data_IF_236802241293
#
_entry.id   IF_236802241293
#
_cell.length_a   1.000
_cell.length_b   1.000
_cell.length_c   1.000
_cell.angle_alpha   90.00
_cell.angle_beta   90.00
_cell.angle_gamma   90.00
#
_symmetry.space_group_name_H-M   'P 1'
#
loop_
_entity.id
_entity.type
_entity.pdbx_description
1 polymer ?
#
# COMPACT_ATOMS: atom_id res chain seq x y z
N UNK A 1 -3.99 34.05 11.07
CA UNK A 1 -3.60 35.20 10.92
C UNK A 1 -4.87 35.86 12.37
N UNK A 2 -4.59 36.71 13.17
CA UNK A 2 -5.06 37.47 14.37
C UNK A 2 -6.91 37.88 13.70
N UNK A 3 -6.31 38.80 12.62
CA UNK A 3 -8.11 39.37 11.89
C UNK A 3 -9.03 38.00 11.52
N UNK A 4 -8.22 36.93 10.98
CA UNK A 4 -9.19 35.73 10.24
C UNK A 4 -9.76 34.90 11.79
N UNK A 5 -9.06 34.78 12.77
CA UNK A 5 -9.99 34.83 13.95
C UNK A 5 -10.97 35.81 14.65
N UNK A 6 -10.43 36.66 14.54
CA UNK A 6 -11.96 38.08 14.95
C UNK A 6 -12.53 37.58 14.02
N UNK A 7 -12.60 37.44 12.58
CA UNK A 7 -13.69 37.45 11.97
C UNK A 7 -14.32 36.15 12.01
N UNK A 8 -13.92 34.85 12.28
CA UNK A 8 -14.42 33.59 12.56
C UNK A 8 -15.23 33.78 13.44
N UNK A 9 -14.38 34.40 14.56
CA UNK A 9 -15.27 34.61 16.12
C UNK A 9 -16.88 35.10 16.05
N UNK A 10 -16.35 36.30 15.18
CA UNK A 10 -17.63 37.44 14.59
C UNK A 10 -19.03 36.33 14.39
N UNK A 11 -18.27 35.67 13.08
CA UNK A 11 -19.12 35.15 12.40
C UNK A 11 -20.23 33.98 13.21
N UNK A 12 -19.27 33.40 13.97
CA UNK A 12 -19.99 32.23 15.01
C UNK A 12 -20.14 32.74 15.94
N UNK A 13 -20.30 33.82 16.43
CA UNK A 13 -20.97 34.59 17.77
C UNK A 13 -22.48 34.98 17.87
N UNK A 14 -22.73 34.54 16.52
CA UNK A 14 -24.34 34.32 15.83
C UNK A 14 -24.80 33.09 16.07
N UNK A 15 -25.78 32.53 16.64
CA UNK A 15 -26.24 30.88 16.68
C UNK A 15 -27.20 30.70 15.43
N UNK A 16 -27.51 31.52 14.54
CA UNK A 16 -28.19 31.02 13.39
C UNK A 16 -26.75 30.42 11.89
N UNK A 17 -25.82 31.02 12.29
CA UNK A 17 -24.24 31.21 11.50
C UNK A 17 -23.94 29.85 12.08
N UNK A 18 -24.36 29.48 13.40
CA UNK A 18 -23.62 28.06 13.91
C UNK A 18 -24.93 26.53 13.03
N UNK A 19 -25.80 27.29 13.26
CA UNK A 19 -27.02 26.26 12.89
C UNK A 19 -26.76 25.83 11.69
N UNK A 20 -26.33 26.89 10.02
CA UNK A 20 -25.83 26.66 9.26
C UNK A 20 -24.90 25.91 9.20
N UNK A 21 -23.85 26.59 9.74
CA UNK A 21 -22.66 25.44 9.89
C UNK A 21 -22.48 24.24 9.67
N UNK A 22 -23.61 23.96 10.74
CA UNK A 22 -23.90 22.69 11.34
C UNK A 22 -24.47 21.68 10.19
N UNK A 23 -25.71 22.01 9.33
CA UNK A 23 -26.75 21.99 8.57
C UNK A 23 -25.42 21.52 7.28
N UNK A 24 -24.44 23.01 6.88
CA UNK A 24 -23.89 22.01 5.88
C UNK A 24 -22.64 21.51 5.99
N UNK A 25 -22.42 21.10 7.22
CA UNK A 25 -21.40 20.21 7.58
C UNK A 25 -21.99 18.26 7.62
N UNK A 26 -23.54 18.74 8.05
CA UNK A 26 -24.45 17.04 8.12
C UNK A 26 -24.94 17.04 6.33
N UNK A 27 -24.72 18.19 5.40
CA UNK A 27 -25.09 17.79 3.91
C UNK A 27 -23.87 16.95 3.48
N UNK A 28 -22.45 17.89 3.82
CA UNK A 28 -21.26 17.23 2.69
C UNK A 28 -21.41 16.20 3.60
N UNK A 29 -21.33 15.24 4.83
CA UNK A 29 -21.15 13.95 5.07
C UNK A 29 -22.53 12.88 4.23
N UNK A 30 -23.27 13.57 4.43
CA UNK A 30 -24.72 12.99 3.87
C UNK A 30 -24.46 12.68 2.16
N UNK A 31 -24.05 13.91 1.82
CA UNK A 31 -23.45 13.17 -0.02
C UNK A 31 -22.14 12.67 -0.07
N UNK A 32 -21.51 12.79 0.63
CA UNK A 32 -20.03 12.02 0.57
C UNK A 32 -20.61 10.23 0.90
N UNK A 33 -21.17 10.27 2.23
CA UNK A 33 -21.28 8.94 2.15
C UNK A 33 -22.48 7.89 1.61
N UNK A 34 -23.15 8.86 0.97
CA UNK A 34 -24.56 8.18 0.19
C UNK A 34 -24.14 7.60 -1.26
N UNK A 35 -22.92 7.96 -1.42
CA UNK A 35 -22.66 7.99 -3.32
C UNK A 35 -21.66 6.23 -3.44
N UNK A 36 -21.72 5.61 -1.99
CA UNK A 36 -21.89 4.03 -2.20
C UNK A 36 -22.31 3.72 -1.12
N UNK A 37 -23.27 2.79 -1.30
CA UNK A 37 -24.06 2.36 -0.37
C UNK A 37 -24.39 0.36 -0.62
N UNK A 38 -24.26 -0.45 0.42
CA UNK A 38 -24.25 -1.35 0.54
C UNK A 38 -25.19 -1.87 1.56
N UNK A 39 -25.80 -3.11 0.98
CA UNK A 39 -27.30 -3.78 1.78
C UNK A 39 -26.84 -5.24 1.95
N UNK A 40 -26.25 -5.65 2.95
CA UNK A 40 -25.93 -7.19 2.45
C UNK A 40 -26.56 -7.97 4.17
N UNK A 41 -26.90 -9.02 4.80
CA UNK A 41 -27.12 -9.92 5.87
C UNK A 41 -26.25 -9.39 6.65
N UNK A 42 -24.78 -9.01 7.27
CA UNK A 42 -23.97 -8.82 7.77
C UNK A 42 -23.89 -7.27 8.09
N UNK A 43 -24.72 -6.64 9.27
CA UNK A 43 -25.03 -5.58 9.53
C UNK A 43 -23.94 -4.76 9.55
N UNK A 44 -22.98 -5.39 10.61
CA UNK A 44 -21.54 -5.07 11.08
C UNK A 44 -21.06 -4.32 9.77
N UNK A 45 -20.62 -5.30 8.67
CA UNK A 45 -20.20 -4.81 7.07
C UNK A 45 -21.01 -3.46 7.04
N UNK A 46 -22.14 -3.45 6.43
CA UNK A 46 -23.05 -2.64 6.36
C UNK A 46 -22.97 -1.11 6.93
N UNK A 47 -22.67 -1.25 8.63
CA UNK A 47 -22.03 -0.33 9.21
C UNK A 47 -20.49 0.49 8.90
N UNK A 48 -19.85 -0.38 8.66
CA UNK A 48 -18.48 -0.48 7.99
C UNK A 48 -18.53 0.55 6.90
N UNK A 49 -18.88 -0.24 5.85
CA UNK A 49 -19.41 0.22 4.39
C UNK A 49 -19.36 1.50 4.20
N UNK A 50 -20.92 1.91 4.96
CA UNK A 50 -21.94 2.66 4.68
C UNK A 50 -21.23 4.39 5.36
N UNK A 51 -20.15 4.14 6.12
CA UNK A 51 -19.55 5.72 6.64
C UNK A 51 -18.50 5.52 7.16
N UNK A 52 -17.90 4.82 8.09
CA UNK A 52 -17.00 4.47 8.66
C UNK A 52 -15.90 4.56 8.04
N UNK A 53 -15.47 3.84 7.25
CA UNK A 53 -14.33 3.31 6.41
C UNK A 53 -14.02 4.76 5.36
N UNK A 54 -15.13 5.65 4.74
CA UNK A 54 -14.89 6.50 4.25
C UNK A 54 -14.69 7.63 5.21
N UNK A 55 -15.13 8.24 5.91
CA UNK A 55 -14.62 8.75 7.33
C UNK A 55 -13.42 8.37 7.97
N UNK A 56 -12.67 7.11 8.23
CA UNK A 56 -11.39 7.41 8.24
C UNK A 56 -10.69 7.53 7.59
N UNK A 57 -10.58 7.09 6.50
CA UNK A 57 -9.89 7.84 5.24
C UNK A 57 -9.77 8.91 5.04
N UNK A 58 -10.73 9.66 4.89
CA UNK A 58 -10.59 10.94 4.55
C UNK A 58 -10.06 11.85 6.12
N UNK A 59 -10.55 11.64 6.89
CA UNK A 59 -10.45 12.73 8.46
C UNK A 59 -9.39 12.15 8.61
N UNK A 60 -8.57 10.98 8.66
CA UNK A 60 -7.40 10.09 9.27
C UNK A 60 -5.97 10.07 8.79
N UNK A 61 -6.46 10.27 7.22
CA UNK A 61 -5.32 9.81 6.33
C UNK A 61 -5.24 10.94 5.07
N UNK A 62 -5.97 11.76 4.51
CA UNK A 62 -5.92 12.66 3.69
C UNK A 62 -5.92 13.88 4.18
N UNK A 63 -6.82 14.56 5.65
CA UNK A 63 -7.27 15.42 6.29
C UNK A 63 -6.14 16.05 6.89
N UNK A 64 -5.44 14.87 8.12
CA UNK A 64 -4.97 14.69 9.19
C UNK A 64 -4.25 13.44 8.79
N UNK A 65 -3.05 13.52 8.75
CA UNK A 65 -2.13 12.21 9.46
C UNK A 65 -2.00 12.47 10.99
N UNK A 66 -3.16 12.10 12.24
CA UNK A 66 -3.16 11.74 13.31
C UNK A 66 -4.15 10.86 13.44
N UNK A 67 -2.99 10.40 15.19
CA UNK A 67 -3.80 8.90 15.74
C UNK A 67 -3.49 9.57 17.10
N UNK A 68 -3.97 9.07 18.41
CA UNK A 68 -3.43 9.08 19.21
C UNK A 68 -2.13 9.48 19.76
N UNK A 69 -1.86 8.61 19.16
CA UNK A 69 -0.43 8.31 19.67
C UNK A 69 0.62 8.98 18.34
N UNK A 70 -0.06 9.61 17.76
CA UNK A 70 1.19 10.26 16.83
C UNK A 70 0.56 11.20 15.71
N UNK A 71 0.58 12.63 15.98
CA UNK A 71 0.19 13.41 15.70
C UNK A 71 1.14 14.70 14.60
N UNK A 72 0.47 14.71 13.88
CA UNK A 72 1.41 15.95 12.45
C UNK A 72 2.72 14.89 12.06
N UNK A 73 2.10 13.88 11.51
CA UNK A 73 2.95 12.94 10.73
C UNK A 73 3.33 13.62 9.52
N UNK A 74 4.55 13.07 8.95
CA UNK A 74 4.99 13.35 7.21
C UNK A 74 3.83 12.66 6.37
N UNK A 75 3.45 12.81 5.64
CA UNK A 75 2.87 12.68 3.79
C UNK A 75 3.75 11.35 3.81
N UNK A 76 3.74 10.10 3.56
CA UNK A 76 4.70 9.11 2.96
C UNK A 76 3.66 8.93 1.27
N UNK A 77 4.73 9.16 0.76
CA UNK A 77 4.70 8.30 -0.99
C UNK A 77 3.65 7.60 -1.10
N UNK A 78 3.90 6.34 -0.32
CA UNK A 78 3.11 5.39 -0.67
C UNK A 78 1.74 5.35 -0.22
N UNK A 79 2.05 5.46 1.17
CA UNK A 79 1.09 5.51 2.53
C UNK A 79 -0.67 6.59 1.73
N UNK A 80 -0.30 7.98 1.48
CA UNK A 80 -1.68 8.59 0.99
C UNK A 80 -2.28 8.17 -0.32
N UNK A 81 -0.95 7.82 -1.67
CA UNK A 81 -1.73 7.33 -2.55
C UNK A 81 -2.66 5.85 -2.12
N UNK A 82 -2.19 4.80 -1.39
CA UNK A 82 -3.07 3.65 -0.94
C UNK A 82 -4.21 4.33 -0.09
N UNK A 83 -4.16 4.93 0.22
CA UNK A 83 -5.23 5.59 0.73
C UNK A 83 -6.51 6.29 0.10
N UNK A 84 -6.28 6.26 -0.86
CA UNK A 84 -7.22 7.13 -2.46
C UNK A 84 -7.88 5.95 -3.05
N UNK A 85 -7.28 4.65 -2.89
CA UNK A 85 -7.77 3.56 -3.22
C UNK A 85 -9.41 3.03 -2.74
N UNK A 86 -9.52 3.61 -1.31
CA UNK A 86 -10.98 3.63 -1.13
C UNK A 86 -11.94 4.87 -1.10
N UNK A 87 -11.69 5.85 -2.02
CA UNK A 87 -11.99 6.78 -2.69
C UNK A 87 -12.62 6.74 -3.97
N UNK A 88 -12.15 5.64 -4.44
CA UNK A 88 -12.38 5.89 -5.93
C UNK A 88 -13.65 5.71 -6.59
N UNK A 89 -14.64 5.12 -6.00
CA UNK A 89 -15.65 5.21 -6.17
C UNK A 89 -16.49 6.37 -5.52
N UNK A 90 -16.21 7.38 -4.78
CA UNK A 90 -17.09 7.91 -4.13
C UNK A 90 -16.42 9.59 -4.70
N UNK A 91 -14.82 9.51 -4.57
CA UNK A 91 -14.30 10.62 -4.66
C UNK A 91 -13.42 10.34 -5.77
N UNK A 92 -13.39 10.54 -6.99
CA UNK A 92 -12.36 10.03 -7.66
C UNK A 92 -10.66 11.39 -8.09
N UNK A 93 -11.82 12.24 -8.14
CA UNK A 93 -11.07 13.88 -7.92
C UNK A 93 -10.27 13.78 -6.44
N UNK A 94 -9.83 13.08 -5.24
CA UNK A 94 -9.41 13.26 -4.60
C UNK A 94 -8.57 12.39 -4.60
N UNK A 95 -8.17 11.50 -5.25
CA UNK A 95 -7.07 10.79 -6.17
C UNK A 95 -6.53 11.14 -7.17
N UNK A 96 -7.13 11.80 -8.02
CA UNK A 96 -6.30 12.52 -9.20
C UNK A 96 -5.67 13.74 -7.69
N UNK A 97 -5.83 14.13 -7.43
CA UNK A 97 -5.34 15.23 -6.79
C UNK A 97 -4.03 14.86 -5.77
N UNK A 98 -4.01 13.43 -5.85
CA UNK A 98 -2.99 13.04 -4.73
C UNK A 98 -2.03 12.66 -5.48
N UNK A 99 -2.28 11.64 -6.33
CA UNK A 99 -1.61 11.31 -8.18
C UNK A 99 -0.53 12.43 -8.68
N UNK A 100 -1.34 13.70 -8.36
CA UNK A 100 -0.63 14.87 -8.73
C UNK A 100 0.04 15.63 -8.03
N UNK A 101 0.13 15.56 -6.74
CA UNK A 101 0.60 15.84 -5.38
C UNK A 101 1.75 14.95 -5.29
N UNK A 102 2.14 13.99 -5.52
CA UNK A 102 3.08 12.86 -5.41
C UNK A 102 3.85 12.79 -6.49
N UNK A 103 3.06 13.24 -7.81
CA UNK A 103 4.45 13.02 -8.61
C UNK A 103 5.35 14.24 -8.49
N UNK A 104 4.64 15.44 -7.53
CA UNK A 104 5.92 16.55 -7.65
C UNK A 104 6.89 15.79 -6.60
N UNK A 105 6.76 15.14 -5.80
CA UNK A 105 7.76 14.27 -5.04
C UNK A 105 9.07 13.08 -5.69
N UNK A 106 8.33 13.10 -6.83
CA UNK A 106 9.23 12.44 -7.74
C UNK A 106 11.11 12.53 -8.40
N UNK A 107 11.82 11.75 -8.03
CA UNK A 107 13.32 12.55 -8.64
C UNK A 107 13.20 12.47 -10.10
N UNK A 108 14.26 13.37 -10.85
CA UNK A 108 14.36 13.25 -12.10
C UNK A 108 15.21 11.87 -12.81
N UNK A 109 15.38 10.78 -11.74
CA UNK A 109 16.17 9.40 -11.88
C UNK A 109 14.67 8.65 -11.66
N UNK A 110 13.74 9.24 -11.20
CA UNK A 110 12.56 8.73 -11.52
C UNK A 110 12.42 7.46 -9.60
N UNK A 111 13.30 7.86 -8.94
CA UNK A 111 12.82 7.22 -7.72
C UNK A 111 12.25 8.56 -6.80
N UNK A 112 11.46 8.52 -5.98
CA UNK A 112 10.63 8.95 -4.80
C UNK A 112 11.30 9.57 -3.28
N UNK A 113 10.68 10.62 -2.63
CA UNK A 113 10.61 10.87 -1.51
C UNK A 113 9.96 9.80 -0.51
N UNK A 114 10.28 9.12 0.23
CA UNK A 114 9.65 7.93 0.68
C UNK A 114 8.64 8.64 1.68
N UNK A 115 9.01 9.22 2.66
CA UNK A 115 8.32 10.61 3.08
C UNK A 115 8.36 11.80 3.16
N UNK A 116 7.73 13.22 2.92
CA UNK A 116 7.83 14.55 3.45
C UNK A 116 6.79 15.17 4.55
N UNK A 117 7.76 16.24 4.94
CA UNK A 117 6.69 17.03 5.78
C UNK A 117 6.22 18.73 4.92
N UNK A 118 5.13 18.53 4.59
CA UNK A 118 4.76 19.73 3.54
C UNK A 118 5.00 21.57 4.57
N UNK A 119 4.82 21.45 6.07
CA UNK A 119 5.22 22.49 6.72
C UNK A 119 6.54 23.04 6.33
N UNK A 120 7.46 22.06 6.03
CA UNK A 120 9.02 22.58 6.01
C UNK A 120 9.34 22.14 4.23
N UNK A 121 8.85 21.18 3.82
CA UNK A 121 9.48 20.84 2.35
C UNK A 121 10.25 20.31 2.58
N UNK A 122 10.80 19.48 3.80
CA UNK A 122 11.75 18.08 3.74
C UNK A 122 10.92 17.09 3.60
N UNK A 123 12.37 16.48 2.96
CA UNK A 123 11.67 14.79 3.23
C UNK A 123 12.74 13.89 3.18
N UNK A 124 12.53 12.74 2.81
CA UNK A 124 13.47 11.73 3.01
C UNK A 124 13.97 11.05 1.57
N UNK A 125 14.95 10.87 1.02
CA UNK A 125 14.97 10.11 0.17
C UNK A 125 16.02 8.84 0.11
N UNK A 126 15.39 7.84 -0.15
CA UNK A 126 15.36 6.20 0.21
C UNK A 126 15.57 5.49 -0.75
N UNK A 127 15.86 3.95 -0.46
CA UNK A 127 15.91 3.13 -1.60
C UNK A 127 14.88 2.07 -1.38
N UNK A 128 13.82 2.27 -1.02
CA UNK A 128 12.62 1.66 -0.79
C UNK A 128 12.40 1.26 -2.44
N UNK A 129 11.75 -0.07 -2.44
CA UNK A 129 11.27 -0.11 -3.88
C UNK A 129 10.00 -0.29 -4.39
N UNK A 130 9.17 -0.24 -3.92
CA UNK A 130 7.95 -0.18 -3.70
C UNK A 130 7.44 1.14 -3.79
N UNK A 131 7.56 2.07 -3.15
CA UNK A 131 7.02 3.47 -3.53
C UNK A 131 6.79 4.17 -4.58
N UNK A 132 7.58 4.33 -5.56
CA UNK A 132 7.28 4.56 -6.73
C UNK A 132 6.52 4.37 -7.60
N UNK A 133 6.17 2.52 -7.49
CA UNK A 133 5.41 1.44 -7.75
C UNK A 133 3.52 2.47 -7.69
N UNK A 134 3.57 2.71 -6.76
CA UNK A 134 2.32 3.15 -6.30
C UNK A 134 1.71 4.23 -7.07
N UNK A 135 2.61 5.20 -7.08
CA UNK A 135 2.11 6.28 -8.62
C UNK A 135 1.64 5.46 -9.82
N UNK A 136 2.04 4.98 -10.19
CA UNK A 136 1.35 3.56 -11.50
C UNK A 136 0.43 3.26 -11.23
N UNK A 137 0.39 2.23 -10.18
CA UNK A 137 -0.70 1.75 -9.80
C UNK A 137 -1.92 2.48 -9.70
N UNK A 138 -2.14 3.60 -8.90
CA UNK A 138 -3.20 4.75 -8.99
C UNK A 138 -3.62 5.29 -9.88
N UNK A 139 -2.61 5.61 -11.03
CA UNK A 139 -2.90 6.33 -12.10
C UNK A 139 -3.98 5.49 -13.28
N UNK A 140 -3.50 4.18 -12.90
CA UNK A 140 -3.85 3.11 -13.57
C UNK A 140 -5.35 2.71 -13.27
N UNK A 141 -5.37 2.82 -12.05
CA UNK A 141 -7.12 2.89 -11.28
C UNK A 141 -7.77 3.80 -11.42
N UNK A 142 -7.28 5.01 -11.29
CA UNK A 142 -7.78 5.92 -11.80
C UNK A 142 -8.55 6.62 -13.15
N UNK A 143 -7.50 6.25 -14.38
CA UNK A 143 -7.77 5.74 -15.75
C UNK A 143 -8.88 4.75 -15.86
N UNK A 144 -9.32 3.49 -15.27
CA UNK A 144 -10.08 2.64 -15.19
C UNK A 144 -11.51 3.03 -14.76
N UNK A 145 -11.44 3.80 -13.61
CA UNK A 145 -12.39 3.85 -13.00
C UNK A 145 -13.36 5.04 -13.93
N UNK A 146 -12.61 6.57 -14.13
CA UNK A 146 -13.03 7.25 -14.70
C UNK A 146 -13.23 7.30 -16.27
N UNK A 147 -12.56 6.16 -16.98
CA UNK A 147 -12.26 6.09 -18.40
C UNK A 147 -11.84 7.17 -18.77
N UNK A 148 -11.17 7.83 -18.15
CA UNK A 148 -10.54 9.42 -18.59
C UNK A 148 -8.79 9.06 -19.08
N UNK A 149 -8.24 9.61 -19.81
CA UNK A 149 -7.07 9.73 -20.09
C UNK A 149 -6.34 10.78 -19.56
N UNK A 150 -6.78 11.96 -19.49
CA UNK A 150 -6.16 13.38 -19.48
C UNK A 150 -5.42 13.69 -18.10
N UNK A 151 -5.52 12.89 -17.05
CA UNK A 151 -4.76 12.45 -16.25
C UNK A 151 -3.27 12.75 -16.60
N UNK A 152 -3.04 11.78 -17.98
CA UNK A 152 -1.85 11.16 -18.24
C UNK A 152 -1.08 12.32 -18.98
N UNK A 153 -1.98 13.56 -19.17
CA UNK A 153 -1.31 14.83 -19.76
C UNK A 153 -0.78 15.53 -18.71
N UNK A 154 -1.34 15.51 -17.98
CA UNK A 154 -1.01 17.07 -16.75
C UNK A 154 0.80 16.61 -16.42
N UNK A 155 1.12 18.54 -16.56
CA UNK A 155 2.29 18.66 -16.72
C UNK A 155 2.76 19.00 -14.99
N UNK A 156 3.77 18.21 -14.42
CA UNK A 156 4.72 18.68 -12.71
C UNK A 156 5.85 18.66 -13.21
N UNK A 157 6.60 19.40 -11.97
CA UNK A 157 8.03 18.88 -12.16
C UNK A 157 8.74 17.95 -11.41
N UNK A 158 9.86 17.50 -11.59
CA UNK A 158 10.49 16.97 -10.54
C UNK A 158 11.05 17.65 -9.77
N UNK A 159 11.75 16.51 -8.69
CA UNK A 159 12.68 17.14 -7.61
C UNK A 159 14.19 17.11 -7.99
N UNK A 160 14.73 18.19 -7.65
CA UNK A 160 15.96 18.09 -7.66
C UNK A 160 16.69 17.69 -6.19
N UNK A 161 17.48 16.19 -6.31
CA UNK A 161 18.54 15.95 -5.50
C UNK A 161 19.58 14.82 -6.02
N UNK A 162 20.78 15.41 -5.35
CA UNK A 162 21.87 14.32 -5.72
C UNK A 162 21.38 12.41 -5.38
N UNK A 163 21.92 11.81 -6.09
CA UNK A 163 21.51 10.53 -5.83
C UNK A 163 22.44 10.13 -4.54
N UNK A 164 21.54 9.11 -3.79
CA UNK A 164 22.12 8.45 -2.95
C UNK A 164 23.38 7.83 -3.31
N UNK A 165 24.36 7.79 -1.95
CA UNK A 165 25.94 7.31 -2.48
C UNK A 165 25.76 5.75 -2.11
N UNK A 166 27.09 5.03 -2.65
CA UNK A 166 26.81 3.94 -2.09
C UNK A 166 27.16 3.84 -0.85
N UNK A 167 26.29 2.59 -0.42
CA UNK A 167 26.50 2.22 1.39
C UNK A 167 25.47 2.87 2.12
N UNK A 168 25.11 4.55 1.75
CA UNK A 168 24.05 5.28 2.05
C UNK A 168 22.38 4.98 1.66
N UNK A 169 21.43 4.22 2.98
CA UNK A 169 20.30 3.94 2.61
C UNK A 169 19.05 4.91 2.22
N UNK A 170 19.58 6.28 2.90
CA UNK A 170 18.38 7.11 3.02
C UNK A 170 18.88 8.65 3.07
N UNK A 171 18.26 9.69 2.99
CA UNK A 171 19.17 11.16 3.48
C UNK A 171 17.88 12.11 3.43
N UNK A 172 17.71 12.40 4.35
CA UNK A 172 16.79 13.53 4.50
C UNK A 172 17.38 14.87 4.16
N UNK A 173 16.58 15.97 3.86
CA UNK A 173 17.16 17.17 2.87
C UNK A 173 15.59 17.90 2.41
N UNK A 174 16.20 19.17 2.37
CA UNK A 174 15.56 19.86 1.04
C UNK A 174 15.57 19.73 0.01
N UNK A 175 14.38 19.43 -0.15
CA UNK A 175 14.48 19.36 -1.92
C UNK A 175 13.83 20.18 -2.83
N UNK A 176 13.98 20.82 -4.01
CA UNK A 176 13.25 22.01 -4.54
C UNK A 176 12.80 21.13 -5.92
N UNK A 177 11.55 21.70 -6.19
CA UNK A 177 10.58 21.52 -7.94
C UNK A 177 11.71 21.92 -9.14
N UNK A 178 12.27 21.18 -9.82
CA UNK A 178 13.17 21.27 -11.27
C UNK A 178 12.80 22.64 -11.88
N UNK A 179 12.88 23.35 -12.74
CA UNK A 179 12.42 23.54 -13.93
C UNK A 179 11.93 22.64 -14.83
N UNK A 180 12.44 21.39 -14.98
CA UNK A 180 11.79 20.34 -15.98
C UNK A 180 10.48 19.84 -15.72
N UNK A 181 9.67 20.05 -16.44
CA UNK A 181 8.33 19.58 -16.11
C UNK A 181 8.07 17.79 -17.31
N UNK A 182 7.70 17.18 -16.34
CA UNK A 182 6.69 16.15 -17.40
C UNK A 182 5.25 15.63 -17.37
N UNK A 183 4.74 14.77 -18.59
CA UNK A 183 3.55 14.41 -18.31
C UNK A 183 3.39 13.05 -16.87
N UNK A 184 2.52 13.19 -16.46
CA UNK A 184 1.88 11.80 -15.03
C UNK A 184 2.60 10.62 -16.35
N UNK A 185 2.03 10.36 -17.51
CA UNK A 185 2.74 9.44 -18.26
C UNK A 185 4.51 9.19 -18.17
N UNK A 186 4.82 10.22 -18.54
CA UNK A 186 6.15 10.23 -18.09
C UNK A 186 6.69 9.95 -16.15
N UNK A 187 6.09 10.39 -15.64
CA UNK A 187 6.78 10.57 -14.41
C UNK A 187 6.19 8.89 -14.09
N UNK A 188 4.89 8.29 -14.06
CA UNK A 188 4.91 6.68 -14.29
C UNK A 188 5.64 5.83 -14.93
N UNK A 189 6.28 6.06 -16.06
CA UNK A 189 7.22 5.44 -17.03
C UNK A 189 8.66 5.32 -16.81
N UNK A 190 9.07 6.82 -15.81
CA UNK A 190 10.10 6.68 -15.19
C UNK A 190 10.32 5.79 -14.10
N UNK A 191 9.26 6.06 -13.12
CA UNK A 191 8.68 4.74 -12.15
C UNK A 191 9.25 3.44 -12.66
N UNK A 192 8.23 2.97 -13.37
CA UNK A 192 8.55 1.24 -13.94
C UNK A 192 10.04 1.12 -13.98
N UNK A 193 10.19 2.06 -15.18
CA UNK A 193 12.09 1.64 -15.59
C UNK A 193 13.05 1.70 -14.26
N UNK A 194 12.76 2.62 -13.21
CA UNK A 194 13.26 2.52 -12.49
C UNK A 194 13.44 1.14 -11.08
N UNK A 195 11.88 1.04 -11.01
CA UNK A 195 11.95 -0.43 -10.50
C UNK A 195 12.35 -1.65 -10.89
N UNK A 196 12.54 -1.78 -12.45
CA UNK A 196 13.06 -3.09 -12.91
C UNK A 196 14.77 -3.15 -12.66
N UNK A 197 15.26 -3.37 -11.29
CA UNK A 197 16.41 -3.84 -11.41
C UNK A 197 16.77 -5.26 -10.42
N UNK A 198 17.11 -6.27 -11.16
CA UNK A 198 16.97 -8.21 -10.55
C UNK A 198 18.28 -8.16 -10.48
N UNK A 199 18.06 -9.05 -9.25
CA UNK A 199 19.36 -9.78 -8.35
C UNK A 199 19.28 -11.19 -9.20
N UNK A 200 20.14 -11.92 -8.23
CA UNK A 200 20.41 -13.19 -9.05
C UNK A 200 19.25 -14.49 -9.28
N UNK A 201 18.25 -14.51 -8.63
CA UNK A 201 16.88 -14.79 -8.91
C UNK A 201 16.17 -14.63 -10.10
N UNK A 202 16.74 -13.60 -10.80
CA UNK A 202 15.39 -12.60 -11.60
C UNK A 202 14.47 -11.78 -10.95
N UNK A 203 14.36 -11.48 -9.59
CA UNK A 203 13.10 -11.23 -8.50
C UNK A 203 14.20 -9.70 -8.54
N UNK A 204 13.02 -8.52 -8.34
CA UNK A 204 13.85 -7.05 -8.09
C UNK A 204 14.37 -6.90 -6.43
N UNK A 205 15.40 -6.21 -7.01
CA UNK A 205 15.96 -6.35 -5.64
C UNK A 205 15.18 -5.31 -4.09
N UNK A 206 15.41 -5.58 -3.45
CA UNK A 206 14.75 -5.29 -2.51
C UNK A 206 14.93 -3.75 -1.96
N UNK A 207 16.72 -3.42 -2.11
CA UNK A 207 16.82 -2.07 -1.10
C UNK A 207 17.17 -2.21 0.06
N UNK A 208 16.83 -0.83 0.74
CA UNK A 208 16.26 -0.74 1.64
C UNK A 208 15.35 -1.11 3.09
N UNK A 209 14.24 -1.55 1.98
CA UNK A 209 12.98 -1.89 2.33
C UNK A 209 11.74 -2.38 0.82
N UNK A 210 10.85 -2.90 0.86
CA UNK A 210 9.65 -2.70 0.58
C UNK A 210 8.41 -2.72 1.01
N UNK A 211 6.98 -2.42 0.98
CA UNK A 211 6.35 -2.43 1.63
C UNK A 211 5.90 -3.06 3.34
N UNK A 212 7.33 -3.52 3.47
CA UNK A 212 7.08 -3.92 5.20
C UNK A 212 8.74 -3.47 5.25
N UNK A 213 8.17 -1.80 5.35
CA UNK A 213 9.63 -0.87 5.55
C UNK A 213 10.65 -1.96 6.75
N UNK A 214 10.29 -2.29 7.30
CA UNK A 214 11.13 -3.12 9.05
C UNK A 214 11.77 -4.63 8.35
N UNK A 215 12.23 -4.76 6.77
CA UNK A 215 12.88 -5.72 6.08
C UNK A 215 14.29 -4.40 5.92
N UNK A 216 14.30 -3.72 6.40
CA UNK A 216 15.38 -2.38 6.02
C UNK A 216 17.07 -3.19 6.07
N UNK A 217 17.01 -4.15 6.48
CA UNK A 217 18.46 -4.96 6.21
C UNK A 217 18.96 -6.36 4.78
N UNK A 218 17.88 -6.98 4.27
CA UNK A 218 17.36 -7.44 3.77
C UNK A 218 18.24 -7.36 2.53
N UNK A 219 17.88 -6.13 1.93
CA UNK A 219 18.82 -5.79 0.92
C UNK A 219 19.59 -4.25 0.45
N UNK A 220 19.80 -4.03 1.88
CA UNK A 220 20.37 -2.68 1.68
C UNK A 220 21.89 -2.48 1.36
N UNK A 221 22.45 -3.96 1.08
CA UNK A 221 23.68 -3.39 -0.08
C UNK A 221 23.73 -4.17 -0.84
N UNK A 222 22.39 -4.30 -1.60
CA UNK A 222 22.26 -3.83 -3.15
C UNK A 222 22.21 -5.63 -3.90
N UNK A 223 21.91 -6.54 -3.48
CA UNK A 223 21.82 -7.15 -3.73
C UNK A 223 20.63 -8.93 -3.18
N UNK A 224 20.07 -8.07 -2.22
CA UNK A 224 18.55 -8.91 -1.62
C UNK A 224 17.57 -8.74 -2.88
N UNK A 225 16.59 -9.60 -2.91
CA UNK A 225 15.61 -9.34 -3.67
C UNK A 225 14.22 -9.43 -2.86
N UNK A 226 12.86 -9.32 -3.32
CA UNK A 226 12.14 -9.08 -2.70
C UNK A 226 10.63 -9.90 -3.77
N UNK A 227 10.15 -10.94 -3.19
CA UNK A 227 9.35 -11.98 -3.61
C UNK A 227 7.99 -11.14 -4.44
N UNK A 228 7.66 -10.43 -3.20
CA UNK A 228 6.42 -9.20 -3.16
C UNK A 228 6.44 -8.96 -4.33
N UNK A 229 7.58 -7.99 -4.02
CA UNK A 229 8.02 -6.87 -5.23
C UNK A 229 7.50 -7.48 -6.74
N UNK A 230 8.36 -8.72 -6.93
CA UNK A 230 8.01 -9.02 -8.02
C UNK A 230 6.61 -10.04 -8.71
N UNK A 231 6.17 -9.79 -7.60
CA UNK A 231 4.47 -10.13 -7.79
C UNK A 231 3.93 -8.44 -8.04
N UNK A 232 4.06 -7.48 -7.48
CA UNK A 232 3.78 -6.06 -7.88
C UNK A 232 4.22 -5.54 -8.79
N UNK A 233 5.31 -5.67 -9.19
CA UNK A 233 6.08 -5.01 -10.24
C UNK A 233 5.27 -5.86 -11.57
N UNK A 234 5.04 -7.10 -11.61
CA UNK A 234 4.32 -8.10 -12.69
C UNK A 234 2.76 -7.42 -12.77
N UNK A 235 1.89 -7.29 -11.73
CA UNK A 235 0.66 -6.64 -11.48
C UNK A 235 0.65 -5.46 -12.42
N UNK A 236 1.38 -4.70 -11.95
CA UNK A 236 1.84 -3.22 -12.43
C UNK A 236 2.32 -2.89 -14.16
N UNK A 237 3.27 -4.23 -14.44
CA UNK A 237 3.45 -4.22 -15.88
C UNK A 237 2.09 -5.03 -16.65
N UNK A 238 1.41 -5.73 -16.20
CA UNK A 238 0.40 -5.76 -16.97
C UNK A 238 -0.96 -4.97 -16.98
N UNK A 239 -0.99 -4.65 -15.90
CA UNK A 239 -2.06 -2.90 -15.90
C UNK A 239 -1.13 -1.92 -17.11
N UNK A 240 -0.05 -1.83 -16.74
CA UNK A 240 0.06 -0.29 -17.80
C UNK A 240 0.53 -0.64 -19.15
N UNK A 241 0.48 -1.79 -19.90
CA UNK A 241 0.60 -1.86 -21.11
C UNK A 241 -0.98 -1.42 -22.00
N UNK A 242 -2.07 -1.98 -21.20
CA UNK A 242 -3.11 -1.30 -21.72
C UNK A 242 -3.18 -0.07 -21.87
N UNK A 243 -2.56 0.82 -20.83
CA UNK A 243 -2.55 2.05 -20.48
C UNK A 243 -1.06 2.61 -21.83
N UNK A 244 -0.40 2.00 -22.36
CA UNK A 244 0.49 2.46 -23.08
C UNK A 244 -0.02 2.31 -24.24
N UNK A 245 -0.68 1.28 -24.75
CA UNK A 245 -1.56 1.10 -26.22
C UNK A 245 -2.39 2.19 -26.38
N UNK A 246 -3.23 2.56 -25.62
CA UNK A 246 -4.20 4.07 -25.95
C UNK A 246 -3.44 5.22 -25.73
N UNK A 247 -2.59 5.15 -24.88
CA UNK A 247 -1.36 6.55 -25.31
C UNK A 247 -0.61 6.35 -26.95
N UNK A 248 -0.15 5.08 -27.06
CA UNK A 248 0.36 5.57 -28.65
C UNK A 248 -0.57 5.30 -29.74
N UNK A 249 -1.72 4.78 -29.36
CA UNK A 249 -2.96 4.83 -30.33
C UNK A 249 -3.17 7.08 -30.57
N UNK A 250 -3.47 7.52 -29.38
CA UNK A 250 -3.35 8.41 -29.32
C UNK A 250 -1.76 9.35 -30.44
N UNK A 251 -0.61 9.32 -29.78
CA UNK A 251 0.27 9.51 -30.51
C UNK A 251 0.19 9.61 -32.12
N UNK A 252 -0.45 8.09 -32.18
CA UNK A 252 -0.21 7.68 -33.82
C UNK A 252 -1.02 9.00 -34.49
N UNK A 253 -2.12 9.38 -33.38
CA UNK A 253 -3.50 10.63 -34.27
C UNK A 253 -2.32 12.19 -34.44
N UNK A 254 -1.37 12.12 -33.57
CA UNK A 254 -0.72 13.64 -33.33
C UNK A 254 0.55 13.42 -34.24
N UNK A 255 0.65 12.09 -34.51
CA UNK A 255 2.03 12.43 -35.61
C UNK A 255 3.43 12.24 -35.14
N UNK A 256 3.78 11.34 -33.75
CA UNK A 256 4.67 11.83 -32.71
C UNK A 256 5.40 10.72 -32.50
N UNK A 257 5.90 10.34 -33.97
CA UNK A 257 6.82 8.74 -34.38
C UNK A 257 7.86 8.45 -32.97
N UNK A 258 8.37 9.44 -32.63
CA UNK A 258 9.38 9.22 -31.74
C UNK A 258 8.83 8.80 -30.95
N UNK A 259 8.04 9.09 -29.99
CA UNK A 259 7.38 8.29 -28.83
C UNK A 259 6.90 7.36 -29.11
N UNK A 260 6.28 6.97 -30.19
CA UNK A 260 5.95 6.03 -30.38
C UNK A 260 6.79 4.33 -30.43
N UNK A 261 8.02 5.01 -31.47
CA UNK A 261 8.80 3.98 -31.44
C UNK A 261 9.50 3.37 -29.67
N UNK A 262 10.08 4.89 -29.37
CA UNK A 262 9.93 4.53 -27.86
C UNK A 262 9.30 3.36 -27.09
N UNK A 263 8.07 3.75 -27.13
CA UNK A 263 6.85 3.48 -26.42
C UNK A 263 6.76 1.54 -26.66
N UNK A 264 6.70 1.56 -28.10
CA UNK A 264 6.95 0.31 -28.19
C UNK A 264 7.74 -0.36 -27.86
N UNK A 265 9.25 -0.38 -27.74
CA UNK A 265 10.04 -0.71 -27.26
C UNK A 265 10.30 -1.30 -26.30
N UNK A 266 10.01 -0.25 -24.95
CA UNK A 266 9.27 -0.08 -23.55
C UNK A 266 8.34 -1.70 -23.55
N UNK A 267 7.21 -1.28 -24.05
CA UNK A 267 6.35 -2.29 -24.37
C UNK A 267 6.75 -3.97 -24.37
N UNK A 268 8.01 -3.92 -25.31
CA UNK A 268 8.59 -5.61 -25.84
C UNK A 268 9.78 -5.83 -24.51
N UNK A 269 10.24 -4.78 -23.91
CA UNK A 269 10.80 -4.95 -22.48
C UNK A 269 10.12 -5.20 -21.60
N UNK A 270 8.79 -4.73 -21.37
CA UNK A 270 7.73 -5.09 -20.45
C UNK A 270 7.33 -6.57 -20.45
N UNK A 271 6.66 -6.87 -21.63
CA UNK A 271 6.53 -8.61 -21.61
C UNK A 271 7.63 -9.64 -21.44
N UNK A 272 8.70 -9.26 -22.03
CA UNK A 272 9.76 -9.84 -21.86
C UNK A 272 10.15 -9.98 -20.32
N UNK A 273 10.07 -9.12 -19.44
CA UNK A 273 10.03 -8.92 -18.17
C UNK A 273 9.18 -9.72 -16.83
N UNK A 274 7.70 -9.46 -17.82
CA UNK A 274 6.81 -10.29 -17.34
C UNK A 274 7.06 -11.92 -17.51
N UNK A 275 7.85 -12.22 -18.25
CA UNK A 275 7.92 -13.35 -18.32
C UNK A 275 8.57 -14.11 -17.41
N UNK A 276 9.97 -13.49 -17.68
CA UNK A 276 11.25 -13.45 -17.20
C UNK A 276 10.45 -13.65 -15.25
N UNK A 277 9.87 -12.68 -15.06
CA UNK A 277 8.93 -12.78 -13.27
C UNK A 277 8.36 -13.64 -13.29
N UNK A 278 7.81 -14.05 -13.92
CA UNK A 278 6.82 -14.90 -14.01
C UNK A 278 7.01 -16.76 -14.15
N UNK A 279 8.16 -16.80 -14.56
CA UNK A 279 8.95 -18.09 -14.44
C UNK A 279 10.20 -17.89 -13.03
N UNK A 280 10.69 -16.96 -12.62
CA UNK A 280 11.45 -16.66 -11.55
C UNK A 280 10.49 -16.72 -10.20
N UNK A 281 9.42 -16.44 -10.39
CA UNK A 281 8.29 -16.58 -9.27
C UNK A 281 7.96 -17.84 -8.92
N UNK A 282 7.46 -18.58 -10.20
CA UNK A 282 7.12 -20.01 -9.84
C UNK A 282 8.33 -21.32 -9.69
N UNK A 283 9.46 -20.75 -9.68
CA UNK A 283 10.68 -21.77 -9.77
C UNK A 283 11.57 -21.05 -8.42
N UNK A 284 12.08 -19.98 -8.14
CA UNK A 284 12.86 -19.58 -7.99
C UNK A 284 12.56 -19.55 -6.37
N UNK A 285 10.85 -18.57 -6.01
CA UNK A 285 10.59 -18.03 -5.02
C UNK A 285 9.58 -19.11 -4.29
N UNK A 286 9.09 -20.60 -5.53
CA UNK A 286 8.46 -21.43 -4.57
C UNK A 286 9.40 -22.46 -3.83
N UNK A 287 8.83 -22.27 -2.23
CA UNK A 287 9.29 -23.54 -1.47
C UNK A 287 8.92 -24.59 -1.46
N UNK A 288 8.02 -25.45 -2.02
CA UNK A 288 7.34 -26.51 -2.14
C UNK A 288 5.70 -26.04 -1.78
N UNK A 289 5.58 -25.63 -0.98
CA UNK A 289 3.88 -25.34 -0.11
C UNK A 289 3.30 -23.97 -0.17
N UNK A 290 4.78 -22.99 -0.06
CA UNK A 290 3.92 -21.66 -0.60
C UNK A 290 5.07 -20.83 -1.02
N UNK A 291 5.14 -19.51 -1.43
CA UNK A 291 5.93 -18.91 -2.38
C UNK A 291 7.23 -17.87 -1.08
N UNK A 292 8.33 -17.81 -1.12
CA UNK A 292 9.09 -17.42 -0.28
C UNK A 292 9.17 -15.42 -0.24
N UNK A 293 9.24 -15.44 1.50
CA UNK A 293 9.18 -13.72 1.09
C UNK A 293 10.34 -12.87 0.27
N UNK A 294 11.35 -13.02 0.91
CA UNK A 294 12.63 -12.38 0.03
C UNK A 294 14.22 -13.28 0.14
N UNK A 295 15.22 -12.85 -0.75
CA UNK A 295 16.13 -13.75 -0.53
C UNK A 295 17.15 -12.37 0.04
N UNK A 296 18.36 -12.51 1.14
CA UNK A 296 19.12 -11.49 1.73
C UNK A 296 20.40 -11.32 0.59
N UNK A 297 21.11 -9.99 1.06
CA UNK A 297 22.21 -10.08 0.67
C UNK A 297 23.51 -10.94 0.85
N UNK A 298 23.16 -11.91 2.06
CA UNK A 298 24.08 -12.58 2.11
C UNK A 298 24.05 -13.83 1.68
N UNK A 299 22.43 -14.32 1.03
CA UNK A 299 22.44 -15.48 0.69
C UNK A 299 21.43 -16.35 1.41
N UNK A 300 21.13 -15.77 3.08
CA UNK A 300 19.92 -16.31 3.69
C UNK A 300 18.15 -15.92 2.85
N UNK A 301 17.74 -17.12 3.02
CA UNK A 301 16.07 -16.43 2.88
C UNK A 301 15.08 -16.74 3.58
N UNK A 302 14.10 -15.41 3.58
CA UNK A 302 12.72 -15.25 4.70
C UNK A 302 11.90 -15.98 3.44
N UNK A 303 10.83 -16.38 4.33
CA UNK A 303 9.89 -17.44 4.26
C UNK A 303 10.32 -19.08 3.45
N UNK A 304 10.84 -19.20 4.01
CA UNK A 304 11.09 -20.95 3.99
C UNK A 304 11.01 -21.93 4.92
N UNK A 305 10.01 -22.90 4.88
CA UNK A 305 9.65 -23.69 5.66
C UNK A 305 11.15 -24.22 6.83
N UNK A 306 12.15 -23.99 5.98
CA UNK A 306 14.04 -24.08 6.64
C UNK A 306 13.71 -23.27 7.65
N UNK A 307 13.42 -22.29 7.74
CA UNK A 307 13.75 -20.74 8.71
C UNK A 307 13.05 -21.40 10.22
N UNK A 308 13.75 -20.78 11.49
CA UNK A 308 12.98 -21.01 12.81
C UNK A 308 12.13 -20.09 12.55
N UNK A 309 12.57 -18.92 12.13
CA UNK A 309 11.63 -17.73 12.83
C UNK A 309 10.90 -17.18 11.22
N UNK A 310 9.89 -16.29 10.48
CA UNK A 310 9.94 -16.27 9.59
C UNK A 310 9.37 -17.37 8.63
N UNK A 311 9.05 -18.42 8.73
CA UNK A 311 8.46 -19.29 8.07
C UNK A 311 7.84 -19.07 6.61
N UNK A 312 6.85 -18.43 7.12
CA UNK A 312 5.59 -17.49 6.40
C UNK A 312 5.19 -16.33 6.13
N UNK A 313 5.22 -15.59 5.03
CA UNK A 313 4.71 -14.72 4.87
C UNK A 313 3.48 -14.25 4.18
N UNK A 314 1.99 -13.92 4.75
CA UNK A 314 0.55 -13.95 4.11
C UNK A 314 1.25 -12.83 2.85
N UNK A 315 1.79 -11.62 2.17
CA UNK A 315 1.61 -10.43 1.51
C UNK A 315 2.35 -11.55 0.25
N UNK A 316 3.38 -12.46 0.45
CA UNK A 316 3.46 -13.13 -0.61
C UNK A 316 2.98 -14.32 -1.33
N UNK A 317 2.21 -14.83 -0.68
CA UNK A 317 0.61 -15.49 -0.56
C UNK A 317 -0.68 -15.24 -1.49
N UNK A 318 -0.90 -13.98 -0.91
CA UNK A 318 -1.64 -13.39 -1.06
C UNK A 318 -1.43 -12.61 -2.97
N UNK A 319 -0.39 -11.97 -3.21
CA UNK A 319 -0.07 -11.83 -4.24
C UNK A 319 0.13 -12.25 -5.46
N UNK A 320 0.51 -13.59 -5.11
CA UNK A 320 0.49 -14.99 -5.90
C UNK A 320 -0.76 -15.03 -6.61
N UNK A 321 -1.77 -14.43 -5.56
CA UNK A 321 -3.16 -14.43 -6.59
C UNK A 321 -3.66 -12.86 -7.40
N UNK A 322 -3.62 -11.99 -6.31
CA UNK A 322 -3.74 -10.64 -6.97
C UNK A 322 -3.58 -10.51 -8.13
N UNK A 323 -2.08 -10.81 -8.46
CA UNK A 323 -0.93 -10.26 -9.62
C UNK A 323 -1.30 -11.28 -11.00
N UNK A 324 -1.99 -12.34 -10.33
CA UNK A 324 -2.36 -13.76 -11.59
C UNK A 324 -0.90 -14.26 -11.97
N UNK A 325 0.33 -13.80 -11.45
CA UNK A 325 1.76 -14.46 -12.14
C UNK A 325 1.87 -16.28 -11.05
N UNK A 326 1.17 -15.94 -9.89
CA UNK A 326 1.28 -17.62 -9.52
C UNK A 326 0.87 -18.98 -10.25
N UNK A 327 1.21 -19.56 -10.53
CA UNK A 327 0.61 -20.82 -11.46
C UNK A 327 -0.36 -21.09 -10.74
N UNK A 328 -1.87 -22.15 -11.11
CA UNK A 328 -2.92 -21.98 -10.42
C UNK A 328 -2.83 -23.22 -9.31
N UNK A 329 -2.07 -24.20 -9.69
CA UNK A 329 -2.41 -25.26 -8.26
C UNK A 329 -1.21 -24.24 -7.12
N UNK A 330 0.13 -23.39 -7.63
CA UNK A 330 0.06 -22.85 -6.22
C UNK A 330 -0.27 -21.66 -5.51
N UNK A 331 -0.90 -21.35 -6.36
CA UNK A 331 -2.15 -20.59 -5.58
C UNK A 331 -2.54 -21.06 -4.43
N UNK A 332 -4.13 -22.04 -5.31
CA UNK A 332 -4.61 -22.81 -4.18
C UNK A 332 -3.63 -23.34 -2.66
N UNK A 333 -2.18 -24.23 -3.52
CA UNK A 333 -1.87 -24.41 -1.93
C UNK A 333 -1.36 -23.33 -1.03
N UNK A 334 -0.54 -22.65 -1.46
CA UNK A 334 -0.20 -20.93 -0.80
C UNK A 334 -1.04 -20.66 -0.22
N UNK A 335 -1.99 -20.37 -0.72
CA UNK A 335 -3.52 -19.85 0.18
C UNK A 335 -4.03 -20.71 1.18
N UNK A 336 -3.98 -22.38 0.69
CA UNK A 336 -4.20 -23.29 1.75
C UNK A 336 -3.03 -23.00 3.30
N UNK A 337 -2.04 -22.90 2.89
CA UNK A 337 -1.14 -22.57 3.34
C UNK A 337 -1.02 -21.77 4.35
N UNK A 338 -1.57 -20.19 3.85
CA UNK A 338 -1.89 -19.15 4.82
C UNK A 338 -2.70 -19.31 5.46
N UNK A 339 -3.85 -20.05 5.48
CA UNK A 339 -4.77 -20.15 6.11
C UNK A 339 -4.35 -20.76 7.43
N UNK A 340 -3.71 -22.38 7.10
CA UNK A 340 -3.49 -23.06 8.37
C UNK A 340 -2.06 -22.49 9.13
N UNK A 341 -1.23 -21.86 8.94
CA UNK A 341 -0.27 -21.31 9.54
C UNK A 341 -0.87 -19.10 10.40
N UNK A 342 -1.24 -18.93 9.25
CA UNK A 342 -1.23 -17.47 9.74
C UNK A 342 -2.80 -17.02 10.00
N UNK A 343 -3.93 -17.72 9.69
CA UNK A 343 -5.63 -17.69 10.43
C UNK A 343 -5.34 -18.23 11.51
N UNK A 344 -5.35 -17.12 12.90
CA UNK A 344 -5.55 -17.76 14.17
C UNK A 344 -7.82 -17.53 14.44
N UNK A 345 -8.24 -18.46 14.30
CA UNK A 345 -9.73 -18.44 14.69
C UNK A 345 -9.73 -18.07 16.03
N UNK A 346 -9.28 -18.34 17.45
CA UNK A 346 -9.58 -18.22 18.13
C UNK A 346 -8.92 -16.54 18.87
N UNK A 347 -8.51 -15.61 18.52
CA UNK A 347 -8.17 -14.84 18.62
C UNK A 347 -8.89 -13.85 17.77
N UNK A 348 -9.26 -14.45 16.42
CA UNK A 348 -10.65 -13.58 15.43
C UNK A 348 -8.68 -12.67 14.74
N UNK A 349 -8.13 -13.12 14.33
CA UNK A 349 -6.76 -12.46 13.54
C UNK A 349 -6.22 -13.35 12.56
N UNK A 350 -5.50 -12.61 11.66
CA UNK A 350 -4.89 -13.41 10.16
C UNK A 350 -3.60 -12.44 10.96
N UNK A 351 -2.03 -12.94 11.07
CA UNK A 351 -0.83 -12.66 11.09
C UNK A 351 -0.07 -12.08 9.72
N UNK A 352 0.83 -11.60 9.80
CA UNK A 352 1.29 -10.96 8.86
C UNK A 352 2.45 -12.10 8.31
N UNK A 353 3.02 -12.52 9.07
CA UNK A 353 3.86 -13.84 9.28
C UNK A 353 4.13 -14.70 10.53
N UNK A 354 4.70 -15.77 10.57
CA UNK A 354 4.78 -17.19 11.43
C UNK A 354 5.96 -17.79 11.20
N UNK A 355 7.05 -18.30 12.35
CA UNK A 355 6.67 -17.64 13.80
C UNK A 355 7.55 -15.87 13.58
N UNK A 356 7.13 -15.08 14.31
CA UNK A 356 7.93 -13.51 14.37
C UNK A 356 9.45 -13.88 14.65
N UNK A 357 10.09 -12.71 14.47
CA UNK A 357 11.59 -12.58 14.53
C UNK A 357 11.67 -12.12 16.18
N UNK A 358 12.77 -12.99 16.78
CA UNK A 358 12.99 -12.74 18.39
C UNK A 358 14.56 -13.40 18.96
N UNK A 359 14.87 -14.34 18.22
CA UNK A 359 15.86 -15.24 18.63
C UNK A 359 17.18 -15.97 17.28
N UNK A 360 16.46 -16.14 16.00
CA UNK A 360 16.83 -16.38 15.23
C UNK A 360 18.20 -15.11 14.60
N UNK A 361 19.54 -15.93 14.35
CA UNK A 361 20.25 -15.16 13.72
C UNK A 361 20.39 -14.15 13.00
N UNK A 362 18.86 -14.32 12.07
CA UNK A 362 18.41 -13.61 10.91
C UNK A 362 18.61 -12.22 11.18
N UNK A 363 18.96 -11.13 10.43
CA UNK A 363 18.80 -10.07 10.67
C UNK A 363 18.07 -9.26 9.85
N UNK A 364 16.85 -9.29 9.27
CA UNK A 364 15.89 -8.53 8.61
C UNK A 364 16.35 -7.15 8.68
N UNK A 365 16.54 -6.45 9.80
CA UNK A 365 16.09 -4.73 9.78
C UNK A 365 15.33 -5.08 11.22
N UNK A 366 14.58 -3.53 11.22
CA UNK A 366 13.95 -3.29 12.41
C UNK A 366 12.43 -3.66 12.76
N UNK A 367 12.10 -4.38 11.76
CA UNK A 367 11.00 -5.11 12.49
C UNK A 367 11.17 -6.31 13.87
N UNK A 368 12.63 -6.87 13.50
CA UNK A 368 12.63 -7.43 15.02
C UNK A 368 12.64 -6.82 16.01
N UNK A 369 13.41 -5.59 15.89
CA UNK A 369 12.59 -4.94 17.58
C UNK A 369 11.47 -4.30 17.75
N UNK A 370 10.05 -4.71 17.00
CA UNK A 370 9.01 -4.80 17.57
C UNK A 370 9.10 -6.28 18.28
N UNK A 371 8.44 -6.18 19.17
CA UNK A 371 7.92 -7.47 19.93
C UNK A 371 7.07 -8.20 19.17
N UNK A 372 7.86 -9.49 19.72
CA UNK A 372 7.19 -10.79 18.77
C UNK A 372 5.61 -10.64 18.86
N UNK A 373 4.57 -10.54 17.92
CA UNK A 373 2.97 -10.86 18.05
C UNK A 373 2.88 -9.01 17.28
N UNK A 374 3.52 -8.26 17.65
CA UNK A 374 2.53 -7.12 17.23
C UNK A 374 3.40 -6.71 15.86
N UNK A 375 2.70 -5.72 15.55
CA UNK A 375 2.83 -4.47 14.43
C UNK A 375 3.11 -6.13 13.18
N UNK A 376 3.91 -5.42 11.83
CA UNK A 376 4.93 -6.26 11.00
C UNK A 376 5.35 -7.46 11.62
N UNK A 377 6.29 -7.31 13.35
CA UNK A 377 6.74 -8.68 13.34
C UNK A 377 5.85 -9.74 14.31
N UNK A 378 4.35 -10.33 13.38
CA UNK A 378 3.74 -11.66 13.65
C UNK A 378 2.22 -11.09 14.20
N UNK A 379 2.31 -9.92 14.38
CA UNK A 379 0.72 -9.68 14.22
C UNK A 379 0.08 -9.37 13.58
N UNK A 380 -1.14 -9.45 13.75
CA UNK A 380 -1.84 -8.97 12.38
C UNK A 380 -1.68 -7.72 11.62
N UNK A 381 -1.11 -6.98 10.97
CA UNK A 381 -0.91 -5.67 10.10
C UNK A 381 -2.30 -5.71 9.27
N UNK A 382 -2.91 -5.21 9.12
CA UNK A 382 -4.55 -5.21 8.87
C UNK A 382 -4.50 -5.06 6.96
N UNK A 383 -3.77 -4.12 6.85
CA UNK A 383 -3.11 -4.19 5.17
C UNK A 383 -2.84 -5.72 5.17
N UNK A 384 -2.64 -6.30 5.50
CA UNK A 384 -1.92 -7.70 4.46
C UNK A 384 -2.42 -8.82 4.55
N UNK A 385 -3.66 -8.68 6.42
CA UNK A 385 -5.08 -9.49 6.31
C UNK A 385 -5.98 -9.35 5.05
N UNK A 386 -6.09 -7.83 4.71
CA UNK A 386 -7.14 -7.23 3.45
C UNK A 386 -6.51 -7.77 2.30
N UNK A 387 -5.06 -8.25 1.82
CA UNK A 387 -5.52 -8.91 0.78
C UNK A 387 -5.26 -10.08 0.61
N UNK A 388 -5.35 -10.80 1.92
CA UNK A 388 -5.43 -12.33 1.86
C UNK A 388 -6.92 -12.36 1.49
N UNK A 389 -8.02 -11.62 2.23
CA UNK A 389 -9.69 -11.79 1.70
C UNK A 389 -9.47 -11.55 0.47
N UNK A 390 -8.75 -10.45 -0.02
CA UNK A 390 -8.85 -10.20 -2.06
C UNK A 390 -8.77 -11.48 -2.74
N UNK A 391 -7.31 -12.18 -2.09
CA UNK A 391 -7.05 -13.25 -2.66
C UNK A 391 -7.47 -14.55 -2.57
N UNK A 392 -8.61 -14.49 -1.60
CA UNK A 392 -9.65 -15.59 -1.29
C UNK A 392 -11.08 -15.81 -2.37
N UNK A 393 -11.29 -14.33 -2.14
CA UNK A 393 -12.47 -13.97 -3.12
C UNK A 393 -12.24 -14.17 -4.58
N UNK A 394 -11.08 -13.77 -5.15
CA UNK A 394 -11.01 -13.92 -6.14
C UNK A 394 -10.72 -15.16 -6.66
N UNK A 395 -10.44 -16.11 -5.77
CA UNK A 395 -10.63 -17.73 -6.07
C UNK A 395 -11.40 -18.02 -6.34
N UNK A 396 -12.70 -17.28 -5.32
CA UNK A 396 -13.85 -17.68 -5.73
C UNK A 396 -14.48 -18.52 -4.37
N UNK A 397 -13.59 -18.49 -3.28
CA UNK A 397 -13.70 -19.03 -2.05
C UNK A 397 -14.45 -18.07 -1.18
N UNK A 398 -15.85 -17.39 -1.35
CA UNK A 398 -16.47 -16.07 -1.09
C UNK A 398 -16.91 -16.03 0.38
N UNK A 399 -17.31 -17.72 1.00
CA UNK A 399 -17.25 -17.75 2.61
C UNK A 399 -16.65 -17.79 2.81
N UNK A 400 -14.82 -18.13 2.22
CA UNK A 400 -13.71 -18.05 3.58
C UNK A 400 -13.60 -16.37 3.38
N UNK A 401 -13.42 -15.83 2.46
CA UNK A 401 -13.60 -14.36 2.32
C UNK A 401 -13.99 -13.62 3.31
N UNK A 402 -15.56 -14.11 3.65
CA UNK A 402 -16.35 -13.35 4.95
C UNK A 402 -15.99 -14.09 5.82
N UNK A 403 -15.73 -15.34 6.18
CA UNK A 403 -15.27 -15.36 7.46
C UNK A 403 -13.97 -14.70 7.59
N UNK A 404 -12.94 -14.17 6.88
CA UNK A 404 -12.12 -13.89 7.15
C UNK A 404 -12.18 -12.21 7.64
N UNK A 405 -13.13 -11.98 7.03
CA UNK A 405 -13.08 -10.40 6.74
C UNK A 405 -14.20 -10.22 8.28
N UNK A 406 -14.93 -11.40 8.52
CA UNK A 406 -15.86 -10.99 10.05
C UNK A 406 -14.50 -11.31 10.93
N UNK A 407 -13.52 -11.61 10.94
CA UNK A 407 -12.25 -11.59 12.01
C UNK A 407 -11.23 -10.49 11.90
N UNK A 408 -11.30 -9.66 11.01
CA UNK A 408 -10.97 -8.70 11.17
C UNK A 408 -11.85 -7.00 11.16
N UNK A 409 -13.14 -7.24 11.29
CA UNK A 409 -14.18 -6.21 11.52
C UNK A 409 -13.72 -5.64 12.85
N UNK A 410 -13.50 -4.92 13.24
CA UNK A 410 -13.75 -4.35 14.43
C UNK A 410 -14.84 -4.42 15.64
N UNK A 411 -16.13 -4.65 14.75
CA UNK A 411 -17.72 -4.40 15.24
C UNK A 411 -17.85 -6.00 15.85
N UNK A 412 -17.24 -6.49 15.07
CA UNK A 412 -17.16 -8.03 15.42
C UNK A 412 -16.64 -8.26 16.74
N UNK A 413 -15.42 -7.26 16.82
CA UNK A 413 -14.24 -7.97 18.01
C UNK A 413 -14.83 -7.09 19.31
N UNK A 414 -16.03 -6.60 19.18
CA UNK A 414 -16.65 -5.67 20.25
C UNK A 414 -18.24 -5.99 20.39
N UNK A 415 -18.68 -7.11 20.34
CA UNK A 415 -19.91 -8.06 20.22
C UNK A 415 -20.68 -8.30 21.82
N UNK A 416 -19.44 -8.65 22.33
CA UNK A 416 -19.67 -8.63 24.04
C UNK A 416 -19.18 -8.20 24.66
N UNK A 417 -19.03 -7.79 26.09
CA UNK A 417 -18.56 -7.08 27.12
C UNK A 417 -16.77 -7.87 26.84
N UNK A 418 -16.99 -8.88 26.85
CA UNK A 418 -15.76 -9.92 27.12
C UNK A 418 -14.81 -9.31 25.84
N UNK A 419 -15.26 -9.43 24.65
CA UNK A 419 -14.70 -8.96 23.11
C UNK A 419 -14.18 -8.15 23.58
N UNK A 420 -15.48 -6.70 23.75
CA UNK A 420 -14.43 -5.26 24.19
C UNK A 420 -14.15 -5.00 24.73
N UNK A 421 -13.94 -5.39 26.05
CA UNK A 421 -12.60 -5.92 26.76
C UNK A 421 -11.40 -6.44 26.44
N UNK A 422 -11.17 -7.39 25.46
CA UNK A 422 -10.20 -7.99 24.49
C UNK A 422 -9.82 -7.23 24.13
N UNK A 423 -10.52 -6.82 22.82
CA UNK A 423 -9.68 -5.98 21.56
C UNK A 423 -9.43 -4.25 22.60
N UNK A 424 -10.29 -4.04 22.95
CA UNK A 424 -9.97 -2.20 23.87
C UNK A 424 -9.32 -1.10 22.76
N UNK A 425 -9.62 -1.10 21.67
CA UNK A 425 -10.30 0.57 20.98
C UNK A 425 -11.24 0.12 20.63
N UNK A 426 -11.42 1.51 19.38
CA UNK A 426 -12.55 1.59 18.96
C UNK A 426 -13.66 0.67 18.17
N UNK A 427 -14.95 0.20 18.15
CA UNK A 427 -15.39 -0.53 17.63
C UNK A 427 -16.08 -0.24 16.14
N UNK A 428 -14.99 0.58 16.01
CA UNK A 428 -16.45 1.16 14.39
C UNK A 428 -14.96 1.63 13.44
N UNK A 429 -13.82 1.77 14.12
CA UNK A 429 -12.78 2.03 13.59
C UNK A 429 -11.81 0.97 13.34
N UNK A 430 -11.01 0.73 11.86
CA UNK A 430 -10.06 -0.17 11.55
C UNK A 430 -8.72 0.22 12.40
N UNK A 431 -8.32 -0.92 12.75
CA UNK A 431 -7.24 -0.68 13.62
C UNK A 431 -6.01 -1.06 12.33
N UNK A 432 -4.86 -0.69 12.85
CA UNK A 432 -3.75 -0.94 12.31
C UNK A 432 -3.40 -2.26 11.64
N UNK A 433 -2.99 -2.61 13.22
CA UNK A 433 -2.77 -4.15 13.67
C UNK A 433 -3.09 -4.09 15.02
N UNK A 434 -3.40 -5.82 14.76
CA UNK A 434 -3.81 -6.79 16.09
C UNK A 434 -3.11 -7.21 17.06
N UNK A 435 -2.84 -7.42 18.12
CA UNK A 435 -1.35 -8.23 18.68
C UNK A 435 -1.82 -9.44 18.65
N UNK A 436 -1.02 -10.89 18.40
CA UNK A 436 -1.08 -12.01 18.23
C UNK A 436 -0.31 -13.31 19.18
N UNK A 437 0.01 -12.43 20.05
CA UNK A 437 0.86 -13.28 21.45
C UNK A 437 0.37 -12.79 22.69
N UNK A 438 0.65 -13.71 23.62
CA UNK A 438 0.48 -13.43 24.65
C UNK A 438 -0.93 -13.16 25.22
N UNK A 439 -0.37 -12.59 26.43
CA UNK A 439 -2.05 -11.93 27.19
C UNK A 439 -2.81 -10.85 26.35
N UNK A 440 -1.64 -10.15 25.71
CA UNK A 440 -2.70 -9.14 24.30
C UNK A 440 -3.14 -9.52 23.35
N UNK A 441 -2.72 -10.52 22.63
CA UNK A 441 -3.73 -11.35 21.80
C UNK A 441 -5.35 -11.64 21.74
N UNK A 442 -5.71 -10.96 20.01
CA UNK A 442 -6.55 -10.19 20.01
C UNK A 442 -6.91 -8.71 20.43
N UNK A 443 -6.20 -8.22 20.96
CA UNK A 443 -5.78 -6.38 21.46
C UNK A 443 -6.05 -5.32 20.07
N UNK A 444 -6.18 -4.95 19.86
CA UNK A 444 -6.65 -4.01 18.69
C UNK A 444 -5.30 -2.69 19.07
N UNK A 445 -3.95 -2.55 17.88
CA UNK A 445 -2.86 -1.63 18.41
C UNK A 445 -3.46 -0.16 17.45
N UNK A 446 -2.54 0.23 16.70
CA UNK A 446 -2.74 1.64 16.46
C UNK A 446 -4.30 1.70 16.06
N UNK A 447 -5.39 2.97 16.08
CA UNK A 447 -6.10 3.41 15.17
C UNK A 447 -6.40 4.30 14.93
N UNK A 448 -6.79 5.04 13.79
CA UNK A 448 -6.88 5.98 13.05
C UNK A 448 -6.04 6.37 11.80
N UNK A 449 -4.97 5.45 11.72
CA UNK A 449 -3.66 5.27 11.46
C UNK A 449 -3.58 4.46 10.52
N UNK A 450 -4.41 3.60 9.63
CA UNK A 450 -4.38 2.85 8.47
C UNK A 450 -5.67 3.16 7.45
N UNK A 451 -5.12 3.28 6.07
CA UNK A 451 -6.26 3.10 5.16
C UNK A 451 -6.33 1.76 4.65
N UNK A 452 -6.37 1.03 5.34
CA UNK A 452 -6.62 -0.35 4.75
C UNK A 452 -8.37 -1.13 4.44
#
# INVERSE_FOLDING_TARGET
NKIQCLDKAYQYSNIQNCEKALEEVQRYWQETIQKLQVETPLESFNILMNGWMIYQAMVSRLWARSAYQQSGGALGFRDQLQDTLGLKYTMPEKMRNQIIKHSKHQFQEGDVEHWWHEETGRGIRTRFSDDLLWLVYLTEEYCKVTGGLSLLEEQTPFLEGAPLEEGEDERYDLYLETEETASIYEHCTRAIRKAMQFGENNLPKIGSGDWNDGLSTVGNKGKGESVWLGFFLYDILQRWIPVQEKQIEKWETEGKEELIEREKTYQEEYKKTMEMLKKALNTNAWDGRWFRRAFCDDGEILGTIQNEECKIDGISQSWATISGAGDNDKKYISLESLENHLVDKENGLIRLLDPPFEKSKLEPGYIKAYLPGTRENGGQYTHGAIWAIIAFSMLGFGDKALELFRMINPIEHARTKEMALKYKVEPYVIAADIYSRGNLAGRGGWTWYTGS
#
